data_IF_023841530135
#
_entry.id   IF_023841530135
#
_cell.length_a   1.000
_cell.length_b   1.000
_cell.length_c   1.000
_cell.angle_alpha   90.00
_cell.angle_beta   90.00
_cell.angle_gamma   90.00
#
_symmetry.space_group_name_H-M   'P 1'
#
loop_
_entity.id
_entity.type
_entity.pdbx_description
1 polymer ?
#
# COMPACT_ATOMS: atom_id res chain seq x y z
N UNK A 1 -13.52 -2.24 -8.42
CA UNK A 1 -12.77 -1.03 -9.00
C UNK A 1 -12.99 -0.04 -8.50
N UNK A 2 -13.47 -0.35 -6.95
CA UNK A 2 -13.46 1.12 -5.84
C UNK A 2 -12.20 1.64 -5.71
N UNK A 3 -10.93 0.85 -5.41
CA UNK A 3 -9.85 0.72 -4.47
C UNK A 3 -9.03 2.10 -5.38
N UNK A 4 -8.90 2.33 -6.66
CA UNK A 4 -8.23 3.40 -7.04
C UNK A 4 -8.92 4.87 -6.95
N UNK A 5 -10.16 4.45 -7.16
CA UNK A 5 -11.30 5.64 -6.56
C UNK A 5 -10.78 6.35 -5.25
N UNK A 6 -10.51 5.41 -4.56
CA UNK A 6 -10.72 5.81 -2.99
C UNK A 6 -9.17 6.39 -2.53
N UNK A 7 -7.95 6.23 -3.55
CA UNK A 7 -6.84 6.71 -3.05
C UNK A 7 -6.31 8.20 -3.37
N UNK A 8 -7.50 9.07 -3.81
CA UNK A 8 -7.51 9.94 -4.02
C UNK A 8 -6.61 10.61 -5.10
N UNK A 9 -6.58 10.03 -6.03
CA UNK A 9 -5.63 10.40 -7.05
C UNK A 9 -6.25 11.43 -8.46
N UNK A 10 -7.14 12.06 -7.74
CA UNK A 10 -8.16 12.33 -9.04
C UNK A 10 -8.40 11.19 -10.07
N UNK A 11 -8.70 10.31 -9.85
CA UNK A 11 -9.09 9.12 -11.10
C UNK A 11 -10.29 8.74 -10.76
N UNK A 12 -11.06 8.83 -12.05
CA UNK A 12 -12.24 8.46 -11.88
C UNK A 12 -13.22 7.54 -12.43
N UNK A 13 -11.65 6.82 -13.45
CA UNK A 13 -12.12 5.66 -14.15
C UNK A 13 -10.79 4.96 -14.36
N UNK A 14 -11.21 3.02 -15.06
CA UNK A 14 -9.88 2.40 -15.48
C UNK A 14 -9.66 1.90 -16.40
N UNK A 15 -9.42 2.35 -17.81
CA UNK A 15 -10.03 1.61 -18.95
C UNK A 15 -8.78 0.71 -19.48
N UNK A 16 -8.83 -0.45 -19.65
CA UNK A 16 -8.39 -1.81 -20.32
C UNK A 16 -8.21 -1.35 -21.64
N UNK A 17 -7.04 -1.35 -22.70
CA UNK A 17 -6.94 -0.85 -24.13
C UNK A 17 -6.17 -2.52 -24.67
N UNK A 18 -6.84 -3.24 -25.58
CA UNK A 18 -6.30 -4.34 -26.12
C UNK A 18 -5.38 -3.68 -27.33
N UNK A 19 -4.22 -3.95 -27.27
CA UNK A 19 -3.18 -3.12 -28.21
C UNK A 19 -2.59 -4.35 -28.79
N UNK A 20 -2.52 -4.79 -30.42
CA UNK A 20 -1.85 -5.06 -31.32
C UNK A 20 0.17 -5.46 -30.27
N UNK A 21 0.38 -6.89 -30.11
CA UNK A 21 1.86 -6.71 -30.01
C UNK A 21 2.75 -6.48 -31.26
N UNK A 22 3.81 -5.80 -31.15
CA UNK A 22 4.50 -5.35 -32.34
C UNK A 22 5.21 -6.23 -32.70
N UNK A 23 6.10 -7.98 -32.09
CA UNK A 23 6.23 -8.64 -32.48
C UNK A 23 5.47 -9.53 -32.39
N UNK A 24 4.57 -9.87 -32.29
CA UNK A 24 3.23 -11.12 -32.84
C UNK A 24 1.90 -10.03 -32.99
N UNK A 25 1.58 -9.67 -34.18
CA UNK A 25 0.16 -8.82 -34.14
C UNK A 25 -1.14 -9.59 -33.90
N UNK A 26 -0.76 -10.84 -34.12
CA UNK A 26 -2.31 -12.10 -33.76
C UNK A 26 -2.09 -11.86 -31.98
N UNK A 27 -1.11 -11.39 -31.36
CA UNK A 27 -1.46 -11.64 -29.81
C UNK A 27 -1.75 -10.03 -29.47
N UNK A 28 -2.88 -9.99 -28.03
CA UNK A 28 -2.47 -9.03 -27.99
C UNK A 28 -2.25 -8.57 -26.41
N UNK A 29 -1.89 -7.23 -26.52
CA UNK A 29 -1.62 -6.91 -25.20
C UNK A 29 -2.06 -6.07 -24.31
N UNK A 30 -2.75 -5.99 -23.40
CA UNK A 30 -3.47 -5.31 -22.66
C UNK A 30 -2.44 -3.72 -21.68
N UNK A 31 -2.82 -3.31 -22.28
CA UNK A 31 -2.33 -1.80 -21.32
C UNK A 31 -3.28 -1.23 -20.43
N UNK A 32 -3.54 -0.11 -19.47
CA UNK A 32 -4.32 0.57 -19.08
C UNK A 32 -3.67 1.76 -18.77
N UNK A 33 -5.39 2.69 -19.29
CA UNK A 33 -5.61 4.10 -19.26
C UNK A 33 -6.39 4.43 -17.74
N UNK A 34 -5.76 5.62 -17.27
CA UNK A 34 -6.53 5.99 -16.17
C UNK A 34 -7.11 7.29 -16.26
N UNK A 35 -8.60 7.09 -16.18
CA UNK A 35 -9.11 8.43 -16.63
C UNK A 35 -9.53 9.46 -15.36
N UNK A 36 -9.48 10.69 -15.91
CA UNK A 36 -9.58 11.73 -15.14
C UNK A 36 -10.28 13.01 -15.66
N UNK A 37 -11.17 13.83 -14.65
CA UNK A 37 -12.23 14.65 -14.83
C UNK A 37 -11.49 16.17 -14.79
N UNK A 38 -11.17 17.02 -16.17
CA UNK A 38 -10.62 18.25 -15.17
C UNK A 38 -11.79 19.22 -15.89
N UNK A 39 -12.30 20.27 -15.00
CA UNK A 39 -13.37 21.32 -15.70
C UNK A 39 -14.41 20.49 -16.24
N UNK A 40 -14.64 19.13 -15.96
CA UNK A 40 -16.09 18.72 -16.41
C UNK A 40 -15.45 17.70 -17.95
N UNK A 41 -14.09 17.94 -18.71
CA UNK A 41 -13.65 16.95 -19.71
C UNK A 41 -13.22 16.24 -18.87
N UNK A 42 -13.26 14.47 -19.23
CA UNK A 42 -12.88 13.35 -19.16
C UNK A 42 -11.76 13.34 -20.21
N UNK A 43 -10.10 12.97 -19.46
CA UNK A 43 -8.64 12.81 -20.15
C UNK A 43 -8.04 11.69 -19.49
N UNK A 44 -7.92 10.78 -20.68
CA UNK A 44 -7.14 9.91 -20.39
C UNK A 44 -5.55 9.46 -20.93
N UNK A 45 -4.80 9.13 -19.69
CA UNK A 45 -3.27 9.05 -19.81
C UNK A 45 -3.02 7.52 -19.39
N UNK A 46 -1.86 7.02 -20.59
CA UNK A 46 -1.32 5.69 -20.24
C UNK A 46 -0.37 5.48 -18.57
N UNK A 47 -0.52 5.03 -18.14
CA UNK A 47 0.31 4.31 -16.72
C UNK A 47 1.48 5.09 -16.73
N UNK A 48 2.03 5.19 -18.02
CA UNK A 48 3.63 5.43 -17.32
C UNK A 48 3.68 6.73 -17.54
N UNK A 49 2.67 7.81 -18.42
CA UNK A 49 2.59 9.42 -18.14
C UNK A 49 2.04 10.10 -16.70
N UNK A 50 1.70 8.89 -15.65
CA UNK A 50 0.66 9.15 -14.42
C UNK A 50 2.13 9.63 -13.80
N UNK A 51 1.73 9.96 -12.51
CA UNK A 51 2.82 10.57 -11.27
C UNK A 51 3.57 9.67 -11.08
N UNK A 52 4.68 9.45 -10.42
CA UNK A 52 5.62 8.62 -9.95
C UNK A 52 4.74 8.24 -8.47
N UNK A 53 3.55 9.07 -7.55
CA UNK A 53 3.44 8.27 -6.70
C UNK A 53 1.62 7.67 -7.25
N UNK A 54 1.20 7.78 -8.10
CA UNK A 54 0.34 6.55 -9.13
C UNK A 54 0.81 5.53 -9.56
N UNK A 55 1.75 5.94 -9.90
CA UNK A 55 2.09 4.48 -10.69
C UNK A 55 2.64 3.43 -9.22
N UNK A 56 3.56 4.03 -8.25
CA UNK A 56 3.84 3.18 -7.20
C UNK A 56 2.50 2.89 -6.56
N UNK A 57 1.50 3.41 -6.45
CA UNK A 57 0.50 2.61 -5.79
C UNK A 57 -0.20 1.74 -6.36
N UNK A 58 -0.51 2.18 -7.92
CA UNK A 58 -1.16 1.13 -8.90
C UNK A 58 -0.51 -0.38 -8.67
N UNK A 59 0.96 -0.21 -8.56
CA UNK A 59 1.70 -1.47 -8.10
C UNK A 59 1.69 -2.43 -6.66
N UNK A 60 1.38 -1.74 -5.50
CA UNK A 60 1.43 -1.78 -4.46
C UNK A 60 -0.44 -2.47 -3.59
N UNK A 61 -1.23 -1.65 -4.82
CA UNK A 61 -2.32 -2.07 -4.40
C UNK A 61 -3.11 -3.48 -4.53
N UNK A 62 -2.63 -4.41 -5.56
CA UNK A 62 -2.98 -5.38 -5.71
C UNK A 62 -2.02 -6.68 -4.24
N UNK A 63 -0.90 -6.59 -3.89
CA UNK A 63 -0.45 -6.64 -2.64
C UNK A 63 -1.31 -6.43 -1.33
N UNK A 64 -1.34 -5.35 -1.34
CA UNK A 64 -2.13 -4.85 -0.01
C UNK A 64 -3.61 -5.47 -0.19
N UNK A 65 -4.45 -5.36 -1.08
CA UNK A 65 -5.78 -5.83 -0.90
C UNK A 65 -5.47 -7.50 -0.60
N UNK A 66 -4.78 -8.35 -0.88
CA UNK A 66 -4.35 -10.05 -1.03
C UNK A 66 -4.32 -10.00 0.07
N UNK A 67 -3.31 -9.02 0.89
CA UNK A 67 -2.46 -9.46 2.31
C UNK A 67 -3.79 -9.09 3.33
N UNK A 68 -4.87 -7.90 3.03
CA UNK A 68 -5.56 -7.45 3.57
C UNK A 68 -7.13 -9.05 3.59
N UNK A 69 -7.30 -9.22 2.71
CA UNK A 69 -8.24 -10.37 2.48
C UNK A 69 -7.91 -11.55 2.84
N UNK A 70 -6.71 -12.12 3.17
CA UNK A 70 -6.19 -13.13 3.81
C UNK A 70 -5.70 -12.76 4.93
N UNK A 71 -5.96 -11.82 6.05
CA UNK A 71 -5.40 -11.39 7.22
C UNK A 71 -3.97 -11.37 7.72
N UNK A 72 -2.91 -10.96 6.75
CA UNK A 72 -1.71 -11.00 6.17
C UNK A 72 -1.03 -9.77 6.84
N UNK A 73 -0.01 -9.64 7.90
CA UNK A 73 0.38 -8.07 8.18
C UNK A 73 1.53 -7.62 6.58
N UNK A 74 1.22 -6.34 6.44
CA UNK A 74 1.78 -5.56 5.76
C UNK A 74 2.35 -4.24 6.35
N UNK A 75 4.25 -4.69 6.09
CA UNK A 75 5.25 -3.63 6.18
C UNK A 75 5.38 -2.75 4.86
N UNK A 76 5.29 -1.60 5.54
CA UNK A 76 6.02 0.05 4.08
C UNK A 76 6.79 0.07 5.16
N UNK A 77 8.18 0.19 4.56
CA UNK A 77 9.09 1.42 4.57
C UNK A 77 9.26 2.44 3.83
N UNK A 78 9.17 3.25 4.42
CA UNK A 78 9.00 5.10 3.80
C UNK A 78 7.63 4.93 3.02
N UNK A 79 6.60 5.12 3.39
CA UNK A 79 5.23 4.65 2.95
C UNK A 79 5.06 6.18 2.46
N UNK A 80 5.85 7.13 2.91
CA UNK A 80 5.78 9.01 2.82
C UNK A 80 6.70 9.70 1.85
N UNK A 81 7.72 8.65 1.30
CA UNK A 81 8.85 9.08 0.18
C UNK A 81 8.18 8.90 -0.87
N UNK A 82 7.11 8.09 -1.54
CA UNK A 82 6.78 7.42 -2.39
C UNK A 82 5.46 7.43 -2.78
N UNK A 83 4.35 7.69 -2.21
CA UNK A 83 2.94 7.95 -1.91
C UNK A 83 2.45 9.40 -1.99
N UNK A 84 1.62 9.54 -3.49
CA UNK A 84 0.89 10.59 -3.33
C UNK A 84 0.51 10.93 -2.14
N UNK A 85 0.29 12.50 -1.16
CA UNK A 85 0.42 12.91 -0.08
C UNK A 85 -0.73 13.42 0.42
N UNK A 86 -2.08 13.05 -0.45
CA UNK A 86 -3.64 12.57 -0.07
C UNK A 86 -3.97 11.62 0.49
N UNK A 87 -3.25 10.65 -0.80
CA UNK A 87 -3.17 8.68 -0.24
C UNK A 87 -2.45 8.60 1.14
N UNK A 88 -1.29 9.15 1.73
CA UNK A 88 -0.42 9.29 3.04
C UNK A 88 -1.69 9.65 3.91
N UNK A 89 -2.10 10.87 3.55
CA UNK A 89 -2.75 11.03 4.66
C UNK A 89 -4.24 10.23 4.15
N UNK A 90 -4.65 9.96 3.92
CA UNK A 90 -6.23 8.74 3.66
C UNK A 90 -5.67 7.77 4.70
N UNK A 91 -4.56 6.45 4.65
CA UNK A 91 -4.01 6.19 4.85
C UNK A 91 -3.70 6.20 6.82
N UNK A 92 -3.40 6.88 6.95
CA UNK A 92 -3.26 7.92 8.26
C UNK A 92 -4.23 7.84 9.03
N UNK A 93 -5.50 8.62 8.13
CA UNK A 93 -6.32 8.72 8.86
C UNK A 93 -7.51 7.48 9.57
N UNK A 94 -7.18 6.31 7.86
CA UNK A 94 -8.24 5.30 8.70
C UNK A 94 -7.26 4.29 9.36
N UNK A 95 -5.99 3.79 9.42
CA UNK A 95 -5.07 3.49 9.90
C UNK A 95 -4.07 3.71 11.15
N UNK A 96 -4.25 5.12 11.44
CA UNK A 96 -3.39 4.95 12.59
C UNK A 96 -4.32 4.80 13.49
N UNK A 97 -5.45 5.04 13.95
CA UNK A 97 -6.47 5.12 15.02
C UNK A 97 -5.97 3.25 15.30
N UNK A 98 -5.92 3.01 14.19
CA UNK A 98 -5.35 1.33 14.69
C UNK A 98 -3.85 0.84 15.18
N UNK A 99 -2.89 2.01 15.03
CA UNK A 99 -1.42 2.01 15.01
C UNK A 99 -1.00 0.95 16.79
N UNK A 100 -1.80 1.03 17.86
CA UNK A 100 -1.91 0.65 18.96
C UNK A 100 -2.31 -1.20 18.75
N UNK A 101 -3.04 -1.44 17.68
CA UNK A 101 -3.76 -2.64 17.86
C UNK A 101 -2.81 -3.60 16.85
N UNK A 102 -2.05 -2.94 16.33
CA UNK A 102 -1.24 -2.78 15.47
C UNK A 102 0.51 -3.31 16.16
N UNK A 103 0.41 -2.45 16.73
CA UNK A 103 2.03 -2.63 17.78
C UNK A 103 1.63 -4.03 18.57
N UNK A 104 0.23 -4.45 19.43
CA UNK A 104 0.31 -5.41 20.18
C UNK A 104 0.35 -6.48 19.14
N UNK A 105 -0.08 -6.62 18.13
CA UNK A 105 -0.30 -7.88 17.61
C UNK A 105 1.49 -8.29 16.84
N UNK A 106 2.04 -7.48 16.70
CA UNK A 106 3.81 -7.12 16.25
C UNK A 106 4.23 -8.05 17.31
N UNK A 107 4.11 -7.06 18.97
CA UNK A 107 4.75 -7.75 19.85
C UNK A 107 4.65 -9.03 20.49
N UNK A 108 3.38 -9.46 20.70
CA UNK A 108 2.98 -10.91 20.07
C UNK A 108 3.37 -11.64 19.58
N UNK A 109 3.59 -11.36 18.00
CA UNK A 109 4.44 -11.90 16.85
C UNK A 109 5.65 -12.61 17.33
N UNK A 110 6.80 -11.07 17.73
CA UNK A 110 7.89 -11.32 18.60
C UNK A 110 8.35 -12.13 19.41
N UNK A 111 7.45 -12.24 20.43
CA UNK A 111 7.19 -13.32 21.55
C UNK A 111 7.02 -14.63 21.02
N UNK A 112 6.32 -15.02 20.25
CA UNK A 112 6.54 -16.42 19.55
C UNK A 112 7.15 -16.61 18.64
N UNK A 113 7.61 -16.05 17.91
CA UNK A 113 9.10 -16.12 17.07
C UNK A 113 10.43 -16.00 18.20
N UNK A 114 10.36 -15.67 19.03
CA UNK A 114 11.47 -16.14 20.33
C UNK A 114 11.42 -17.22 20.68
N UNK A 115 9.84 -17.87 21.21
CA UNK A 115 9.68 -18.80 21.63
C UNK A 115 9.56 -20.00 20.95
N UNK A 116 9.38 -20.32 20.09
CA UNK A 116 9.49 -21.20 18.35
C UNK A 116 10.93 -21.47 17.95
N UNK A 117 11.86 -20.56 18.76
CA UNK A 117 12.99 -20.66 17.91
C UNK A 117 13.50 -20.11 16.52
N UNK A 118 12.29 -19.72 16.14
CA UNK A 118 12.53 -19.35 14.38
C UNK A 118 13.88 -17.86 14.48
N UNK A 119 14.54 -18.58 13.95
CA UNK A 119 16.08 -17.62 13.00
C UNK A 119 15.40 -16.72 12.22
N UNK A 120 14.39 -15.43 11.90
CA UNK A 120 14.52 -14.80 10.97
C UNK A 120 15.81 -14.73 10.47
N UNK A 121 15.87 -14.84 8.69
CA UNK A 121 16.65 -14.78 7.79
C UNK A 121 17.40 -13.42 8.13
N UNK A 122 18.22 -12.80 8.69
CA UNK A 122 18.66 -11.40 8.36
C UNK A 122 17.17 -10.39 9.17
N UNK A 123 18.03 -10.09 11.02
CA UNK A 123 17.72 -9.07 11.43
C UNK A 123 16.61 -8.43 10.59
N UNK A 124 15.44 -8.75 10.82
CA UNK A 124 14.66 -7.91 9.96
C UNK A 124 13.54 -7.01 11.07
N UNK A 125 14.10 -5.69 11.00
CA UNK A 125 13.58 -4.48 11.68
C UNK A 125 11.95 -4.78 11.52
N UNK A 126 11.10 -5.33 11.11
CA UNK A 126 9.70 -5.35 11.59
C UNK A 126 9.20 -5.78 12.39
N UNK A 127 9.74 -7.33 13.11
CA UNK A 127 9.49 -7.55 14.89
C UNK A 127 9.84 -6.54 15.53
N UNK A 128 10.93 -5.80 15.39
CA UNK A 128 11.18 -4.59 16.33
C UNK A 128 10.14 -2.95 16.18
N UNK A 129 9.46 -3.23 15.41
CA UNK A 129 8.47 -1.69 15.30
C UNK A 129 7.81 -1.63 16.25
N UNK A 130 7.34 -2.09 17.65
CA UNK A 130 6.31 -2.19 17.82
C UNK A 130 7.18 -1.67 19.25
N UNK A 131 8.19 -1.36 19.27
CA UNK A 131 9.55 -0.74 20.32
C UNK A 131 9.28 0.60 20.11
N UNK A 132 9.51 0.75 18.62
CA UNK A 132 9.26 2.86 18.59
C UNK A 132 8.57 3.03 18.63
N UNK A 133 6.66 2.22 18.05
CA UNK A 133 5.44 2.66 19.11
C UNK A 133 5.59 2.79 20.27
N UNK A 134 5.74 1.90 20.83
CA UNK A 134 6.37 1.93 22.78
C UNK A 134 7.20 3.43 23.54
N UNK A 135 8.23 3.73 22.24
CA UNK A 135 8.77 4.86 22.78
C UNK A 135 8.37 5.85 22.53
N UNK A 136 7.17 6.23 21.64
CA UNK A 136 6.53 7.03 21.65
C UNK A 136 5.16 7.58 22.34
N UNK A 137 4.76 6.10 23.41
CA UNK A 137 3.86 6.80 24.30
C UNK A 137 4.39 7.57 25.17
N UNK A 138 3.08 8.15 26.11
CA UNK A 138 3.39 9.16 26.93
C UNK A 138 3.87 8.26 28.55
N UNK A 139 4.62 8.42 29.09
CA UNK A 139 4.77 7.76 29.91
C UNK A 139 3.75 7.41 31.23
N UNK A 140 4.05 6.04 31.17
CA UNK A 140 2.93 5.15 31.57
C UNK A 140 2.11 4.38 31.28
N UNK A 141 1.73 4.47 29.84
CA UNK A 141 1.21 3.69 28.69
C UNK A 141 1.75 2.78 28.28
N UNK A 142 2.06 1.31 28.84
CA UNK A 142 2.39 0.17 27.87
C UNK A 142 1.58 -0.27 26.89
N UNK A 143 2.27 -1.06 26.29
CA UNK A 143 1.07 -2.13 25.36
C UNK A 143 1.00 -2.92 25.77
N UNK A 144 1.16 -3.51 26.97
CA UNK A 144 0.57 -4.46 27.64
C UNK A 144 -0.08 -3.77 29.12
#
# INVERSE_FOLDING_TARGET
MDLLRYADLDIDDVEVVENPRADAPRSLRRSIRLVHSVGGERLSFDMFDESEGTQTWYRLIGPVLTALRSGQILLFDEIDASLHPRLSANIGSRYMPQRLDAARRAARLAVSHRENGATTPHDNPSSGMYRLIEATLPSGRQLF
#
